data_IF_822379704442
#
_entry.id   IF_822379704442
#
_cell.length_a   1.000
_cell.length_b   1.000
_cell.length_c   1.000
_cell.angle_alpha   90.00
_cell.angle_beta   90.00
_cell.angle_gamma   90.00
#
_symmetry.space_group_name_H-M   'P 1'
#
loop_
_entity.id
_entity.type
_entity.pdbx_description
1 polymer ?
#
# COMPACT_ATOMS: atom_id res chain seq x y z
N UNK A 1 7.37 -0.74 -11.31
CA UNK A 1 5.97 -0.52 -10.88
C UNK A 1 5.36 -1.40 -11.51
N UNK A 2 5.17 -2.83 -11.00
CA UNK A 2 3.81 -3.69 -11.53
C UNK A 2 2.89 -3.57 -10.66
N UNK A 3 1.83 -4.30 -11.38
CA UNK A 3 0.18 -4.34 -11.10
C UNK A 3 -0.39 -5.23 -11.08
N UNK A 4 0.88 -6.69 -11.08
CA UNK A 4 0.04 -8.14 -11.14
C UNK A 4 -1.09 -8.30 -9.52
N UNK A 5 -1.86 -9.54 -10.47
CA UNK A 5 -2.98 -9.61 -9.02
C UNK A 5 -2.22 -10.36 -7.69
N UNK A 6 -1.11 -10.64 -7.67
CA UNK A 6 -0.17 -10.95 -7.15
C UNK A 6 0.54 -10.03 -6.28
N UNK A 7 0.38 -8.93 -6.39
CA UNK A 7 1.21 -7.85 -5.72
C UNK A 7 0.07 -7.15 -5.46
N UNK A 8 -1.36 -6.99 -5.51
CA UNK A 8 -2.26 -6.61 -4.47
C UNK A 8 -2.97 -7.73 -4.00
N UNK A 9 -2.83 -8.62 -4.06
CA UNK A 9 -3.37 -9.82 -2.98
C UNK A 9 -3.01 -10.77 -2.81
N UNK A 10 -1.39 -10.45 -2.85
CA UNK A 10 -0.63 -11.16 -2.12
C UNK A 10 0.09 -11.00 -0.62
N UNK A 11 -1.21 -11.98 0.23
CA UNK A 11 -1.20 -11.40 1.52
C UNK A 11 -0.46 -13.07 2.44
N UNK A 12 -0.08 -13.75 1.59
CA UNK A 12 0.89 -15.13 2.10
C UNK A 12 2.21 -14.41 1.85
N UNK A 13 2.91 -13.63 1.20
CA UNK A 13 4.00 -13.17 1.02
C UNK A 13 4.02 -11.61 1.53
N UNK A 14 2.89 -11.19 2.43
CA UNK A 14 2.73 -9.68 2.92
C UNK A 14 4.20 -9.08 3.90
N UNK A 15 4.44 -8.27 4.10
CA UNK A 15 5.58 -8.16 5.36
C UNK A 15 4.86 -8.16 6.67
N UNK A 16 5.84 -8.89 7.06
CA UNK A 16 5.32 -9.57 8.87
C UNK A 16 5.94 -8.90 9.83
N UNK A 17 7.31 -8.54 8.78
CA UNK A 17 8.94 -7.96 9.94
C UNK A 17 9.04 -6.21 9.77
N UNK A 18 9.56 -5.81 10.35
CA UNK A 18 10.16 -4.91 10.53
C UNK A 18 11.38 -4.94 9.23
N UNK A 19 11.53 -3.83 8.76
CA UNK A 19 12.84 -3.71 7.38
C UNK A 19 13.33 -2.36 7.53
N UNK A 20 14.16 -2.37 7.21
CA UNK A 20 14.78 -1.13 6.93
C UNK A 20 15.78 -1.29 5.50
N UNK A 21 15.57 -0.16 4.71
CA UNK A 21 15.74 -0.16 3.59
C UNK A 21 16.41 1.03 2.90
N UNK A 22 17.85 1.08 2.75
CA UNK A 22 19.20 2.43 2.09
C UNK A 22 19.29 2.46 0.60
N UNK A 23 19.36 3.34 0.12
CA UNK A 23 19.92 3.30 -0.94
C UNK A 23 20.60 4.82 -0.91
N UNK A 24 21.83 4.95 -1.47
CA UNK A 24 22.83 5.73 -1.59
C UNK A 24 22.91 6.67 -3.43
N UNK A 25 22.31 7.66 -3.63
CA UNK A 25 22.41 8.00 -4.54
C UNK A 25 23.13 9.39 -4.37
N UNK A 26 24.73 10.07 -4.86
CA UNK A 26 25.28 11.07 -5.26
C UNK A 26 25.88 11.39 -3.73
N UNK A 27 26.30 10.47 -3.24
CA UNK A 27 27.18 10.30 -2.03
C UNK A 27 25.95 10.27 -0.57
N UNK A 28 24.57 10.67 -0.95
CA UNK A 28 23.81 10.68 0.62
C UNK A 28 22.73 9.61 0.22
N UNK A 29 23.22 9.08 1.35
CA UNK A 29 22.25 8.10 1.89
C UNK A 29 20.66 8.08 2.08
N UNK A 30 19.84 7.89 1.78
CA UNK A 30 18.29 7.47 2.03
C UNK A 30 17.62 6.29 3.08
N UNK A 31 17.48 6.68 3.94
CA UNK A 31 16.73 5.37 4.69
C UNK A 31 15.02 5.04 5.00
N UNK A 32 14.76 4.35 4.65
CA UNK A 32 13.37 4.02 4.67
C UNK A 32 13.07 2.91 5.61
N UNK A 33 11.49 3.27 6.29
CA UNK A 33 11.73 2.13 7.17
C UNK A 33 10.49 1.38 6.87
N UNK A 34 10.02 -0.23 6.46
CA UNK A 34 8.65 -0.87 6.21
C UNK A 34 8.17 -1.39 7.59
N UNK A 35 7.27 -0.98 7.93
CA UNK A 35 6.38 -1.76 9.22
C UNK A 35 6.14 -3.03 8.96
N UNK A 36 6.30 -4.19 9.87
CA UNK A 36 5.71 -5.49 9.53
C UNK A 36 3.84 -6.02 10.32
N UNK A 37 3.62 -4.36 10.59
CA UNK A 37 2.43 -4.39 11.12
C UNK A 37 1.22 -3.57 10.22
N UNK A 38 0.20 -3.81 10.59
CA UNK A 38 -1.23 -3.26 10.00
C UNK A 38 -0.79 -1.63 10.01
N UNK A 39 -1.13 -1.45 8.84
CA UNK A 39 -1.08 0.16 8.85
C UNK A 39 -2.28 1.03 9.38
N UNK A 40 -2.72 1.81 10.12
CA UNK A 40 -3.84 2.45 10.58
C UNK A 40 -4.02 3.59 9.68
N UNK A 41 -3.01 4.19 9.62
CA UNK A 41 -3.31 5.45 8.38
C UNK A 41 -3.05 5.00 7.28
N UNK A 42 -3.27 4.03 6.81
CA UNK A 42 -3.51 3.61 5.38
C UNK A 42 -4.70 2.93 5.47
N UNK A 43 -5.49 2.37 6.43
CA UNK A 43 -6.71 2.19 6.65
C UNK A 43 -8.00 3.65 6.35
N UNK A 44 -7.00 4.17 7.27
CA UNK A 44 -8.11 5.87 7.46
C UNK A 44 -8.05 6.64 6.38
N UNK A 45 -7.13 6.77 5.98
CA UNK A 45 -6.36 7.99 4.95
C UNK A 45 -6.16 7.01 3.12
N UNK A 46 -6.52 5.96 3.41
CA UNK A 46 -6.32 5.52 2.03
C UNK A 46 -4.68 5.86 1.03
N UNK A 47 -4.85 6.05 0.16
CA UNK A 47 -3.79 6.37 -0.99
C UNK A 47 -3.21 7.86 -0.69
N UNK A 48 -4.51 8.69 0.56
CA UNK A 48 -3.80 10.14 0.92
C UNK A 48 -2.71 9.87 1.97
N UNK A 49 -2.56 8.89 2.84
CA UNK A 49 -1.25 8.84 3.52
C UNK A 49 -0.11 8.47 2.84
N UNK A 50 -0.11 7.81 1.75
CA UNK A 50 0.97 7.87 0.77
C UNK A 50 1.48 9.04 -0.05
N UNK A 51 0.30 10.28 -0.11
CA UNK A 51 0.74 11.21 -0.46
C UNK A 51 1.52 12.48 0.15
N UNK A 52 0.82 12.65 1.54
CA UNK A 52 1.16 14.00 2.35
C UNK A 52 2.42 12.80 3.44
N UNK A 53 2.36 11.57 3.35
CA UNK A 53 3.62 11.12 4.65
C UNK A 53 4.87 11.18 4.19
N UNK A 54 5.62 12.07 4.34
CA UNK A 54 7.59 11.92 4.01
C UNK A 54 8.01 10.86 4.06
N UNK A 55 7.74 10.38 4.88
CA UNK A 55 8.26 8.62 5.03
C UNK A 55 7.81 7.87 3.37
N UNK A 56 6.65 8.22 2.65
CA UNK A 56 6.03 7.56 1.85
C UNK A 56 7.05 8.44 0.52
N UNK A 57 7.61 9.59 0.53
CA UNK A 57 7.65 9.90 -0.34
C UNK A 57 9.29 8.93 -1.40
N UNK A 58 8.74 8.79 -2.02
CA UNK A 58 9.15 7.85 -3.01
C UNK A 58 8.98 7.88 -4.59
N UNK A 59 9.52 7.51 -5.26
CA UNK A 59 9.19 7.77 -6.87
C UNK A 59 8.03 6.83 -6.77
N UNK A 60 6.83 7.41 -8.04
CA UNK A 60 5.72 6.76 -8.13
C UNK A 60 4.81 5.73 -7.03
N UNK A 61 5.34 5.38 -5.65
CA UNK A 61 4.28 5.18 -4.75
C UNK A 61 3.27 5.66 -4.68
N UNK A 62 2.70 6.78 -4.30
CA UNK A 62 1.51 7.34 -4.65
C UNK A 62 0.41 6.95 -5.45
N UNK A 63 1.12 7.17 -7.03
CA UNK A 63 0.56 5.89 -7.93
C UNK A 63 -0.15 4.73 -7.24
N UNK A 64 1.06 3.65 -7.08
CA UNK A 64 1.13 2.01 -6.84
C UNK A 64 0.23 2.32 -5.68
N UNK A 65 -0.16 3.36 -4.86
CA UNK A 65 -1.32 3.50 -3.60
C UNK A 65 -2.74 3.73 -4.31
N UNK A 66 -2.50 4.55 -4.98
CA UNK A 66 -3.93 5.33 -5.60
C UNK A 66 -4.59 4.28 -6.61
N UNK A 67 -3.65 3.59 -7.29
CA UNK A 67 -4.43 2.68 -8.44
C UNK A 67 -5.46 1.32 -7.23
N UNK A 68 -5.15 0.79 -6.44
CA UNK A 68 -5.99 -0.12 -5.63
C UNK A 68 -7.02 0.51 -5.02
N UNK A 69 -7.05 2.07 -5.01
CA UNK A 69 -8.12 3.13 -3.92
C UNK A 69 -9.22 3.00 -5.23
N UNK A 70 -8.71 3.31 -6.48
CA UNK A 70 -9.69 3.62 -7.58
C UNK A 70 -10.35 2.19 -8.20
N UNK A 71 -9.50 1.01 -8.21
CA UNK A 71 -10.27 -0.31 -7.83
C UNK A 71 -11.51 -0.38 -6.84
N UNK A 72 -11.27 -0.32 -5.35
CA UNK A 72 -12.26 0.04 -4.14
C UNK A 72 -13.34 0.97 -4.61
N UNK A 73 -13.11 2.38 -5.24
CA UNK A 73 -14.21 2.46 -5.47
C UNK A 73 -15.27 2.42 -6.37
N UNK A 74 -14.90 1.55 -7.55
CA UNK A 74 -15.64 0.74 -8.75
C UNK A 74 -16.38 -0.27 -7.94
N UNK A 75 -15.46 -0.76 -6.90
CA UNK A 75 -15.98 -2.01 -6.35
C UNK A 75 -17.31 -1.42 -5.27
N UNK A 76 -16.85 -0.59 -4.75
CA UNK A 76 -17.85 -0.27 -4.08
C UNK A 76 -19.24 0.57 -4.80
N UNK A 77 -19.26 1.22 -5.76
CA UNK A 77 -20.10 1.50 -6.76
C UNK A 77 -20.89 0.58 -7.07
N UNK A 78 -19.98 -0.74 -7.50
CA UNK A 78 -21.01 -1.87 -8.18
C UNK A 78 -21.91 -2.62 -6.91
N UNK A 79 -21.06 -2.70 -6.05
CA UNK A 79 -22.02 -3.23 -5.03
C UNK A 79 -22.80 -2.28 -4.17
N UNK A 80 -22.74 -1.08 -4.27
CA UNK A 80 -24.31 -0.50 -3.91
C UNK A 80 -25.41 -0.86 -4.84
N UNK A 81 -25.22 -0.75 -6.50
CA UNK A 81 -25.84 -0.79 -7.21
C UNK A 81 -26.65 -2.59 -7.45
N UNK A 82 -25.70 -3.92 -6.87
CA UNK A 82 -26.51 -4.90 -6.86
C UNK A 82 -26.78 -5.34 -5.70
N UNK A 83 -26.49 -4.64 -4.69
CA UNK A 83 -26.68 -5.46 -3.09
C UNK A 83 -27.22 -4.62 -1.96
N UNK A 84 -27.54 -5.39 -1.23
CA UNK A 84 -28.34 -4.21 -0.31
C UNK A 84 -27.34 -3.37 0.68
N UNK A 85 -27.62 -2.27 1.00
CA UNK A 85 -27.01 -0.99 2.00
C UNK A 85 -25.82 -2.41 2.59
N UNK A 86 -26.34 -3.08 3.56
CA UNK A 86 -25.76 -3.68 4.66
C UNK A 86 -24.08 -4.46 3.82
N UNK A 87 -24.38 -5.02 2.87
CA UNK A 87 -23.52 -5.89 2.17
C UNK A 87 -22.63 -4.99 1.73
N UNK A 88 -22.88 -3.81 1.23
CA UNK A 88 -22.22 -3.17 0.82
C UNK A 88 -20.95 -2.50 1.33
N UNK A 89 -21.80 -1.98 2.67
CA UNK A 89 -21.15 -1.48 3.95
C UNK A 89 -19.77 -2.67 4.24
N UNK A 90 -19.95 -3.81 4.31
CA UNK A 90 -19.34 -5.15 5.07
C UNK A 90 -18.52 -4.93 3.72
N UNK A 91 -18.37 -4.56 2.38
CA UNK A 91 -17.43 -4.60 1.26
C UNK A 91 -16.28 -3.68 1.17
N UNK A 92 -17.22 -2.21 1.67
CA UNK A 92 -16.12 -1.38 1.65
C UNK A 92 -15.40 -1.80 3.06
N UNK A 93 -15.63 -1.77 4.64
CA UNK A 93 -14.90 -1.91 5.54
C UNK A 93 -13.73 -3.22 5.15
N UNK A 94 -14.05 -4.31 4.45
CA UNK A 94 -12.86 -5.41 3.90
C UNK A 94 -12.24 -4.78 2.89
N UNK A 95 -12.47 -3.56 2.47
CA UNK A 95 -11.67 -3.03 1.22
C UNK A 95 -10.78 -2.34 1.70
N UNK A 96 -11.32 -1.24 2.93
CA UNK A 96 -10.29 -0.61 4.09
C UNK A 96 -9.32 -1.10 4.50
N UNK A 97 -9.80 -2.55 5.37
CA UNK A 97 -8.97 -3.45 6.01
C UNK A 97 -8.23 -4.08 5.06
N UNK A 98 -8.38 -4.68 4.13
CA UNK A 98 -7.22 -5.30 2.98
C UNK A 98 -6.42 -3.86 2.64
N UNK A 99 -6.76 -2.81 2.33
CA UNK A 99 -5.93 -1.44 1.98
C UNK A 99 -4.59 -1.52 3.11
N UNK A 100 -5.08 -0.92 4.48
CA UNK A 100 -4.29 -1.09 5.30
C UNK A 100 -2.91 -2.23 5.51
N UNK A 101 -3.53 -3.94 5.46
CA UNK A 101 -2.43 -4.84 5.07
C UNK A 101 -1.85 -5.04 4.16
N UNK A 102 -1.97 -4.22 3.26
CA UNK A 102 -1.26 -4.02 1.55
C UNK A 102 -0.30 -2.83 1.68
N UNK A 103 -0.48 -1.91 2.41
CA UNK A 103 -0.03 -0.73 2.10
C UNK A 103 1.53 -1.03 2.29
N UNK A 104 2.05 -1.50 3.15
CA UNK A 104 3.52 -2.06 4.03
C UNK A 104 4.37 -2.67 2.77
N UNK A 105 3.76 -3.65 1.95
CA UNK A 105 3.97 -4.52 1.12
C UNK A 105 4.22 -3.92 -0.05
N UNK A 106 2.99 -2.88 -0.97
CA UNK A 106 3.36 -2.54 -1.64
C UNK A 106 4.37 -1.00 -1.66
N UNK A 107 4.60 -0.47 -0.58
CA UNK A 107 5.79 0.12 -0.19
C UNK A 107 7.05 -0.42 -0.09
N UNK A 108 7.26 -1.51 0.42
CA UNK A 108 8.11 -2.38 0.06
C UNK A 108 9.15 -2.59 -1.12
N UNK A 109 7.73 -3.31 -1.93
CA UNK A 109 7.90 -3.73 -3.43
C UNK A 109 8.54 -1.88 -4.19
N UNK A 110 7.81 -0.87 -3.91
CA UNK A 110 8.34 0.39 -4.82
C UNK A 110 9.73 0.49 -3.60
N UNK A 111 9.85 0.34 -2.65
CA UNK A 111 11.35 0.64 -2.42
C UNK A 111 12.48 -0.61 -3.10
N UNK A 112 11.91 -1.53 -3.11
CA UNK A 112 12.57 -2.39 -4.54
C UNK A 112 13.25 -2.24 -6.38
N UNK A 113 11.35 -1.92 -6.22
CA UNK A 113 11.98 -1.68 -7.97
C UNK A 113 12.77 0.35 -8.00
N UNK A 114 12.23 1.39 -6.70
CA UNK A 114 13.52 2.07 -7.13
C UNK A 114 14.88 2.23 -6.90
N UNK A 115 15.56 0.77 -5.93
CA UNK A 115 16.47 0.49 -5.70
C UNK A 115 17.18 0.25 -4.42
N UNK A 116 15.98 0.71 -3.56
CA UNK A 116 16.47 0.57 -2.19
C UNK A 116 16.84 -1.15 -1.98
N UNK A 117 18.13 -0.98 -1.33
CA UNK A 117 18.37 -2.22 -0.84
C UNK A 117 18.02 -2.73 0.86
N UNK A 118 17.75 -3.95 1.11
CA UNK A 118 17.64 -4.09 2.52
C UNK A 118 18.49 -3.80 3.15
N UNK A 119 19.04 -3.97 4.63
CA UNK A 119 20.05 -3.39 5.40
C UNK A 119 19.79 -4.94 6.23
N UNK A 120 20.65 -5.62 6.45
CA UNK A 120 21.23 -6.87 6.95
C UNK A 120 20.32 -6.93 8.58
#
# INVERSE_FOLDING_TARGET
>A
MNFAWSEWFGFKSRVKENMVFTKTENGETSTKVVYGTFNWWALLFTWFYALFSVRCRTPFFVIKTAVPFLALVLVNMLAQLLFTENVALTINVLGAIWYGFMFETWFKNQLVDNGYQREK
#
